data_IF_891766294864
#
_entry.id   IF_891766294864
#
_cell.length_a   1.000
_cell.length_b   1.000
_cell.length_c   1.000
_cell.angle_alpha   90.00
_cell.angle_beta   90.00
_cell.angle_gamma   90.00
#
_symmetry.space_group_name_H-M   'P 1'
#
loop_
_entity.id
_entity.type
_entity.pdbx_description
1 polymer ?
#
# COMPACT_ATOMS: atom_id res chain seq x y z
N UNK A 1 9.22 -57.48 46.41
CA UNK A 1 8.84 -56.10 46.66
C UNK A 1 9.09 -55.81 45.18
N UNK A 2 8.87 -55.82 43.91
CA UNK A 2 9.61 -55.69 42.67
C UNK A 2 8.32 -55.49 41.48
N UNK A 3 7.14 -55.25 41.98
CA UNK A 3 6.53 -55.00 40.85
C UNK A 3 5.54 -53.81 40.69
N UNK A 4 5.80 -52.59 41.84
CA UNK A 4 4.53 -51.62 41.65
C UNK A 4 5.39 -50.62 41.01
N UNK A 5 7.22 -50.13 41.05
CA UNK A 5 7.64 -49.40 40.41
C UNK A 5 8.54 -49.30 39.19
N UNK A 6 7.93 -50.36 38.26
CA UNK A 6 8.40 -50.62 37.27
C UNK A 6 7.51 -49.48 35.65
N UNK A 7 6.00 -49.34 36.26
CA UNK A 7 5.40 -48.27 35.12
C UNK A 7 5.83 -46.98 35.80
N UNK A 8 6.31 -46.70 36.99
CA UNK A 8 6.59 -45.21 37.26
C UNK A 8 7.57 -44.31 36.71
N UNK A 9 8.49 -45.80 36.72
CA UNK A 9 9.78 -45.20 35.88
C UNK A 9 9.45 -44.44 34.43
N UNK A 10 8.75 -44.87 33.34
CA UNK A 10 8.57 -44.86 32.25
C UNK A 10 7.57 -43.85 32.12
N UNK A 11 6.63 -43.36 32.83
CA UNK A 11 5.56 -42.11 32.95
C UNK A 11 6.24 -41.03 33.41
N UNK A 12 7.13 -41.07 34.58
CA UNK A 12 8.23 -40.20 35.04
C UNK A 12 9.31 -39.47 33.80
N UNK A 13 9.80 -40.46 32.81
CA UNK A 13 10.50 -40.28 31.77
C UNK A 13 9.26 -39.04 30.52
N UNK A 14 8.14 -39.82 30.65
CA UNK A 14 7.37 -38.89 29.87
C UNK A 14 6.96 -37.62 30.26
N UNK A 15 6.68 -37.18 31.26
CA UNK A 15 6.28 -36.05 31.98
C UNK A 15 8.18 -35.16 31.53
N UNK A 16 9.00 -35.84 31.85
CA UNK A 16 9.99 -35.12 31.48
C UNK A 16 10.31 -34.52 30.38
N UNK A 17 10.17 -35.26 29.48
CA UNK A 17 10.61 -35.03 28.38
C UNK A 17 9.45 -33.72 27.56
N UNK A 18 7.82 -34.24 28.50
CA UNK A 18 6.76 -33.38 28.19
C UNK A 18 7.18 -31.61 28.86
N UNK A 19 7.70 -31.84 30.13
CA UNK A 19 8.01 -31.20 31.09
C UNK A 19 9.25 -29.92 29.71
N UNK A 20 10.22 -30.55 29.32
CA UNK A 20 11.47 -29.98 28.59
C UNK A 20 11.00 -29.89 27.25
N UNK A 21 9.88 -30.18 26.33
CA UNK A 21 9.42 -29.97 25.04
C UNK A 21 8.26 -28.42 25.32
N UNK A 22 7.68 -28.41 26.57
CA UNK A 22 6.78 -27.43 27.08
C UNK A 22 8.40 -26.58 27.28
N UNK A 23 9.20 -26.27 28.15
CA UNK A 23 9.71 -25.72 28.25
C UNK A 23 11.10 -24.95 27.48
N UNK A 24 11.16 -26.00 26.35
CA UNK A 24 11.93 -25.35 24.80
C UNK A 24 10.92 -24.65 24.28
N UNK A 25 9.26 -25.07 23.98
CA UNK A 25 8.38 -24.33 23.38
C UNK A 25 8.04 -23.15 24.00
N UNK A 26 7.76 -22.78 25.56
CA UNK A 26 7.17 -21.62 26.12
C UNK A 26 8.63 -21.30 27.12
N UNK A 27 9.21 -21.83 27.23
CA UNK A 27 10.57 -20.95 28.11
C UNK A 27 11.84 -20.56 27.26
N UNK A 28 11.96 -20.73 26.06
CA UNK A 28 12.76 -20.32 24.71
C UNK A 28 12.22 -19.10 23.74
N UNK A 29 11.39 -18.87 24.42
CA UNK A 29 10.22 -17.26 24.03
C UNK A 29 11.30 -16.67 24.67
N UNK A 30 12.28 -15.45 23.40
CA UNK A 30 13.24 -14.79 23.72
C UNK A 30 11.71 -13.54 23.59
N UNK A 31 12.24 -12.20 24.72
CA UNK A 31 11.20 -11.76 24.79
C UNK A 31 11.34 -10.73 23.25
N UNK A 32 10.27 -11.37 22.58
CA UNK A 32 9.78 -10.38 21.71
C UNK A 32 9.90 -8.94 21.96
N UNK A 33 10.23 -8.24 20.51
CA UNK A 33 10.28 -6.70 20.45
C UNK A 33 9.03 -6.02 20.82
N UNK A 34 8.61 -5.72 21.78
CA UNK A 34 7.46 -4.93 22.01
C UNK A 34 7.41 -3.46 21.03
N UNK A 35 6.87 -3.29 20.45
CA UNK A 35 6.24 -2.10 19.05
C UNK A 35 6.04 -0.72 20.32
N UNK A 36 6.45 0.04 19.85
CA UNK A 36 6.08 1.83 20.60
C UNK A 36 4.69 1.85 21.03
N UNK A 37 3.61 1.62 19.70
CA UNK A 37 2.48 1.92 19.66
C UNK A 37 1.55 0.19 19.05
N UNK A 38 0.39 0.23 20.16
CA UNK A 38 -0.20 -0.86 19.67
C UNK A 38 -1.16 -0.46 19.07
N UNK A 39 -1.27 0.05 18.35
CA UNK A 39 -2.72 0.79 17.35
C UNK A 39 -1.98 1.25 16.15
N UNK A 40 -2.35 1.03 15.18
CA UNK A 40 -2.99 2.01 13.89
C UNK A 40 -3.62 2.69 13.47
N UNK A 41 -4.07 3.55 13.77
CA UNK A 41 -5.34 4.35 13.45
C UNK A 41 -6.19 4.34 12.31
N UNK A 42 -5.49 3.64 11.43
CA UNK A 42 -5.88 3.18 10.03
C UNK A 42 -7.33 1.93 10.08
N UNK A 43 -6.91 1.14 11.31
CA UNK A 43 -7.69 -0.28 11.64
C UNK A 43 -8.58 -0.07 12.15
N UNK A 44 -8.81 0.73 13.22
CA UNK A 44 -10.29 0.99 13.84
C UNK A 44 -11.07 1.41 13.54
N UNK A 45 -12.34 1.15 13.47
CA UNK A 45 -13.70 1.67 13.32
C UNK A 45 -14.90 0.29 13.31
N UNK A 46 -15.85 0.35 13.95
CA UNK A 46 -17.16 -0.15 14.21
C UNK A 46 -17.95 0.07 13.44
N UNK A 47 -18.53 0.17 12.07
CA UNK A 47 -19.10 0.39 11.24
C UNK A 47 -20.87 -0.51 10.86
N UNK A 48 -21.70 0.41 11.69
CA UNK A 48 -22.81 -0.63 12.11
C UNK A 48 -23.56 -0.37 10.55
N UNK A 49 -23.23 0.72 9.60
CA UNK A 49 -23.93 1.03 8.55
C UNK A 49 -23.05 0.05 7.14
N UNK A 50 -22.32 -0.48 6.88
CA UNK A 50 -21.55 -1.41 6.28
C UNK A 50 -21.50 -2.60 6.84
N UNK A 51 -22.03 -4.22 6.44
CA UNK A 51 -21.62 -4.86 6.42
C UNK A 51 -20.28 -5.91 5.58
N UNK A 52 -19.01 -5.79 6.11
CA UNK A 52 -18.05 -6.38 4.93
C UNK A 52 -18.48 -7.95 4.99
N UNK A 53 -18.92 -8.28 5.79
CA UNK A 53 -19.31 -10.07 5.81
C UNK A 53 -20.11 -9.82 4.10
N UNK A 54 -20.95 -9.15 3.52
CA UNK A 54 -21.47 -9.35 2.45
C UNK A 54 -20.43 -8.89 1.22
N UNK A 55 -20.29 -8.27 1.17
CA UNK A 55 -19.21 -7.48 0.26
C UNK A 55 -17.59 -8.08 -0.22
N UNK A 56 -16.85 -7.99 1.02
CA UNK A 56 -15.78 -8.53 1.22
C UNK A 56 -15.28 -9.73 0.41
N UNK A 57 -16.19 -10.89 0.97
CA UNK A 57 -15.86 -12.40 0.52
C UNK A 57 -16.21 -12.62 -1.05
N UNK A 58 -16.96 -11.25 -1.92
CA UNK A 58 -17.25 -11.62 -3.33
C UNK A 58 -15.87 -10.53 -3.71
N UNK A 59 -15.72 -9.52 -3.51
CA UNK A 59 -14.62 -8.74 -4.07
C UNK A 59 -13.10 -10.19 -3.70
N UNK A 60 -13.00 -10.77 -2.88
CA UNK A 60 -12.00 -11.67 -2.39
C UNK A 60 -11.95 -12.79 -3.59
N UNK A 61 -13.35 -13.55 -4.09
CA UNK A 61 -13.58 -14.22 -4.93
C UNK A 61 -13.31 -14.03 -6.10
N UNK A 62 -13.66 -12.70 -6.99
CA UNK A 62 -12.97 -11.69 -7.65
C UNK A 62 -11.82 -11.92 -8.11
N UNK A 63 -10.68 -11.65 -7.07
CA UNK A 63 -9.96 -11.43 -7.46
C UNK A 63 -8.96 -12.66 -7.52
N UNK A 64 -9.59 -13.69 -6.79
CA UNK A 64 -9.28 -15.81 -7.41
C UNK A 64 -9.66 -15.57 -8.39
N UNK A 65 -11.02 -15.58 -9.04
CA UNK A 65 -11.38 -16.18 -10.37
C UNK A 65 -10.66 -15.07 -11.45
N UNK A 66 -10.15 -14.09 -11.32
CA UNK A 66 -10.43 -13.05 -12.34
C UNK A 66 -9.03 -12.24 -12.61
N UNK A 67 -8.32 -12.02 -11.30
CA UNK A 67 -6.86 -11.43 -11.70
C UNK A 67 -5.99 -11.78 -10.75
N UNK A 68 -5.72 -13.23 -10.17
CA UNK A 68 -4.74 -13.77 -10.41
C UNK A 68 -4.23 -14.78 -10.75
N UNK A 69 -2.98 -14.95 -11.24
CA UNK A 69 -2.59 -16.02 -11.67
C UNK A 69 -1.32 -16.41 -11.53
N UNK A 70 -0.67 -17.84 -11.60
CA UNK A 70 0.20 -18.00 -11.86
C UNK A 70 1.46 -17.95 -12.67
N UNK A 71 2.69 -17.11 -12.35
CA UNK A 71 3.51 -16.71 -13.41
C UNK A 71 4.94 -17.64 -13.29
N UNK A 72 5.65 -17.02 -14.18
CA UNK A 72 7.07 -17.75 -14.33
C UNK A 72 8.00 -16.29 -14.91
N UNK A 73 9.13 -16.35 -13.85
CA UNK A 73 10.46 -15.39 -13.57
C UNK A 73 11.39 -15.85 -13.81
N UNK A 74 11.88 -15.57 -14.97
CA UNK A 74 13.36 -15.20 -15.43
C UNK A 74 14.10 -14.96 -14.29
N UNK A 75 15.48 -15.86 -13.95
CA UNK A 75 16.45 -15.42 -13.13
C UNK A 75 17.02 -14.68 -13.63
N UNK A 76 17.82 -13.57 -12.31
CA UNK A 76 18.57 -12.74 -12.99
C UNK A 76 20.01 -12.93 -14.07
N UNK A 77 20.55 -13.84 -12.86
CA UNK A 77 21.83 -14.55 -13.77
C UNK A 77 22.15 -15.66 -14.76
N UNK A 78 21.57 -15.04 -15.40
CA UNK A 78 21.91 -15.36 -16.89
C UNK A 78 21.75 -16.95 -17.10
N UNK A 79 21.47 -17.68 -16.05
CA UNK A 79 20.91 -19.05 -16.39
C UNK A 79 19.74 -18.82 -17.06
N UNK A 80 18.88 -20.19 -17.59
CA UNK A 80 17.76 -20.16 -18.07
C UNK A 80 17.05 -20.88 -17.28
N UNK A 81 16.91 -20.41 -16.00
CA UNK A 81 16.56 -21.12 -14.98
C UNK A 81 14.86 -20.10 -14.64
N UNK A 82 14.19 -20.40 -14.49
CA UNK A 82 12.62 -19.74 -14.44
C UNK A 82 12.21 -20.03 -13.06
N UNK A 83 11.62 -19.49 -11.92
CA UNK A 83 11.07 -19.53 -10.66
C UNK A 83 9.35 -19.83 -11.24
N UNK A 84 8.56 -20.23 -10.66
CA UNK A 84 7.19 -20.24 -10.52
C UNK A 84 6.67 -20.36 -9.41
N UNK A 85 5.91 -18.75 -9.99
CA UNK A 85 5.17 -18.02 -8.58
C UNK A 85 4.07 -17.86 -8.44
N UNK A 86 2.95 -18.42 -7.98
CA UNK A 86 1.77 -18.61 -7.49
C UNK A 86 0.89 -17.46 -7.29
N UNK A 87 -0.50 -17.42 -7.60
CA UNK A 87 -1.69 -16.28 -7.13
C UNK A 87 -1.13 -15.09 -6.82
N UNK A 88 -0.04 -14.47 -8.39
CA UNK A 88 -0.07 -12.76 -8.28
C UNK A 88 -1.29 -11.75 -8.76
N UNK A 89 -1.68 -10.59 -8.24
CA UNK A 89 -2.58 -9.98 -9.02
C UNK A 89 -2.17 -9.36 -10.18
N UNK A 90 -2.61 -9.57 -11.44
CA UNK A 90 -2.69 -8.64 -12.17
C UNK A 90 -3.15 -7.19 -12.20
N UNK A 91 -2.38 -6.35 -12.60
CA UNK A 91 -2.55 -5.14 -12.79
C UNK A 91 -4.38 -4.39 -12.90
N UNK A 92 -4.58 -4.83 -13.92
CA UNK A 92 -5.70 -5.34 -14.68
C UNK A 92 -6.52 -6.12 -15.54
N UNK A 93 -7.53 -6.21 -15.72
CA UNK A 93 -8.17 -6.78 -16.71
C UNK A 93 -9.69 -6.39 -17.21
N UNK A 94 -9.96 -6.58 -18.65
CA UNK A 94 -10.81 -5.80 -19.30
C UNK A 94 -11.55 -7.01 -19.81
N UNK A 95 -13.44 -6.73 -19.88
CA UNK A 95 -14.03 -7.38 -20.54
C UNK A 95 -13.81 -6.76 -22.33
N UNK A 96 -13.69 -8.11 -23.64
CA UNK A 96 -13.86 -8.21 -24.92
C UNK A 96 -14.94 -7.12 -25.41
N UNK A 97 -14.59 -6.50 -25.90
CA UNK A 97 -15.72 -5.45 -26.90
C UNK A 97 -17.43 -6.23 -27.52
N UNK A 98 -17.92 -6.28 -27.37
CA UNK A 98 -19.24 -6.91 -27.33
C UNK A 98 -19.94 -6.56 -28.63
N UNK A 99 -19.43 -4.87 -29.13
CA UNK A 99 -20.03 -4.53 -30.11
C UNK A 99 -19.46 -4.87 -31.28
N UNK A 100 -18.04 -5.07 -31.53
CA UNK A 100 -16.93 -5.33 -32.57
C UNK A 100 -16.38 -6.56 -32.55
N UNK A 101 -16.72 -7.67 -33.26
CA UNK A 101 -16.31 -8.21 -33.91
C UNK A 101 -14.82 -8.69 -34.24
N UNK A 102 -13.84 -7.95 -33.82
CA UNK A 102 -12.81 -8.33 -34.18
C UNK A 102 -12.11 -9.14 -33.14
N UNK A 103 -11.24 -10.19 -33.82
CA UNK A 103 -10.15 -11.51 -32.46
C UNK A 103 -9.43 -9.78 -32.00
N UNK A 104 -9.92 -9.43 -30.78
CA UNK A 104 -9.06 -9.47 -29.53
C UNK A 104 -8.29 -10.43 -29.33
N UNK A 105 -6.90 -10.31 -29.07
CA UNK A 105 -6.26 -11.31 -28.48
C UNK A 105 -6.43 -11.42 -27.19
N UNK A 106 -5.88 -12.29 -26.47
CA UNK A 106 -6.42 -12.13 -24.98
C UNK A 106 -5.36 -11.60 -24.39
N UNK A 107 -4.05 -11.18 -24.89
CA UNK A 107 -2.88 -10.41 -24.05
C UNK A 107 -3.45 -8.89 -24.41
N UNK A 108 -4.23 -8.34 -25.10
CA UNK A 108 -4.53 -7.30 -25.14
C UNK A 108 -5.94 -7.00 -23.95
N UNK A 109 -6.69 -7.61 -23.02
CA UNK A 109 -7.43 -7.66 -22.40
C UNK A 109 -6.62 -7.87 -20.95
N UNK A 110 -5.54 -8.18 -20.48
CA UNK A 110 -4.99 -8.58 -19.44
C UNK A 110 -3.81 -7.45 -19.16
N UNK A 111 -3.22 -7.08 -18.22
CA UNK A 111 -2.04 -6.62 -18.13
C UNK A 111 -0.94 -7.01 -18.10
N UNK A 112 -0.23 -6.70 -18.73
CA UNK A 112 1.48 -6.71 -18.58
C UNK A 112 2.34 -6.81 -18.04
N UNK A 113 1.92 -6.26 -16.70
CA UNK A 113 2.34 -5.73 -16.02
C UNK A 113 2.06 -5.74 -14.53
N UNK A 114 2.54 -6.28 -13.16
CA UNK A 114 2.17 -7.28 -11.84
C UNK A 114 2.86 -6.22 -11.22
N UNK A 115 2.30 -5.08 -10.29
CA UNK A 115 2.91 -3.91 -9.85
C UNK A 115 3.21 -4.87 -7.96
N UNK A 116 4.15 -4.48 -7.67
CA UNK A 116 4.15 -4.90 -6.11
C UNK A 116 3.05 -4.56 -5.24
N UNK A 117 3.04 -2.73 -5.78
CA UNK A 117 1.94 -2.11 -4.69
C UNK A 117 0.27 -2.72 -4.56
N UNK A 118 0.14 -3.12 -5.85
CA UNK A 118 -1.46 -3.89 -5.74
C UNK A 118 -0.87 -5.54 -4.72
N UNK A 119 0.25 -6.20 -4.63
CA UNK A 119 0.34 -6.82 -3.85
C UNK A 119 0.53 -6.80 -2.08
N UNK A 120 1.45 -5.61 -1.83
CA UNK A 120 1.03 -5.00 -0.88
C UNK A 120 0.13 -4.87 -0.31
N UNK A 121 -0.69 -4.18 -0.94
CA UNK A 121 -1.94 -4.20 -0.10
C UNK A 121 -3.08 -4.68 -0.16
N UNK A 122 -2.62 -6.28 -0.90
CA UNK A 122 -3.46 -7.31 -0.86
C UNK A 122 -2.51 -8.02 0.61
N UNK A 123 -1.44 -7.85 0.99
CA UNK A 123 -0.86 -8.19 2.26
C UNK A 123 -1.66 -7.70 3.21
N UNK A 124 -1.62 -6.12 3.20
CA UNK A 124 -2.48 -5.74 4.05
C UNK A 124 -3.80 -6.41 4.25
N UNK A 125 -4.59 -6.42 3.20
CA UNK A 125 -5.86 -6.65 3.47
C UNK A 125 -6.26 -8.22 4.15
N UNK A 126 -5.23 -8.96 3.98
CA UNK A 126 -5.41 -10.30 4.15
C UNK A 126 -4.51 -10.65 5.40
N UNK A 127 -3.99 -9.69 6.43
CA UNK A 127 -3.31 -9.66 7.89
C UNK A 127 -4.72 -8.78 8.79
N UNK A 128 -5.24 -7.77 8.18
CA UNK A 128 -6.52 -7.07 8.67
C UNK A 128 -7.62 -7.94 8.62
N UNK A 129 -7.94 -8.78 7.93
CA UNK A 129 -9.05 -9.53 8.09
C UNK A 129 -8.67 -10.77 8.64
N UNK A 130 -7.33 -11.04 9.08
CA UNK A 130 -7.14 -12.11 10.61
C UNK A 130 -6.83 -13.84 9.23
N UNK A 131 -7.04 -13.03 7.48
CA UNK A 131 -6.43 -14.78 6.88
C UNK A 131 -4.73 -15.50 6.72
N UNK A 132 -4.79 -15.28 8.03
CA UNK A 132 -3.14 -15.76 8.18
C UNK A 132 -2.53 -16.90 7.55
N UNK A 133 -2.84 -18.12 6.78
CA UNK A 133 -2.78 -19.07 5.90
C UNK A 133 -2.60 -18.38 4.52
N UNK A 134 -3.60 -17.59 3.83
CA UNK A 134 -3.15 -16.83 2.80
C UNK A 134 -2.47 -15.87 2.87
N UNK A 135 -2.39 -15.09 3.98
CA UNK A 135 -1.33 -14.22 3.87
C UNK A 135 -0.03 -15.24 4.23
N UNK A 136 0.20 -15.99 4.88
CA UNK A 136 1.68 -16.75 4.29
C UNK A 136 1.83 -17.22 3.30
N UNK A 137 0.96 -17.61 1.99
CA UNK A 137 1.51 -18.47 0.74
C UNK A 137 1.87 -16.88 0.30
N UNK A 138 0.99 -15.82 0.62
CA UNK A 138 0.96 -14.33 -0.11
C UNK A 138 2.77 -14.41 0.04
N UNK A 139 3.11 -13.91 1.44
CA UNK A 139 4.56 -13.35 1.96
C UNK A 139 5.40 -14.26 1.05
N UNK A 140 5.55 -15.43 0.87
CA UNK A 140 6.39 -16.24 0.49
C UNK A 140 6.17 -16.28 -1.35
N UNK A 141 5.10 -16.18 -1.98
CA UNK A 141 5.14 -15.32 -3.30
C UNK A 141 5.49 -14.73 -3.32
N UNK A 142 5.24 -13.09 -2.85
CA UNK A 142 5.76 -11.78 -2.65
C UNK A 142 7.50 -11.74 -2.72
N UNK A 143 7.81 -12.70 -1.64
CA UNK A 143 9.06 -12.32 -1.62
C UNK A 143 9.95 -13.11 -2.90
N UNK A 144 9.46 -14.23 -3.42
CA UNK A 144 10.28 -14.67 -4.66
C UNK A 144 9.77 -14.23 -5.96
N UNK A 145 8.61 -13.37 -5.90
CA UNK A 145 8.09 -12.60 -6.53
C UNK A 145 9.25 -11.18 -6.92
N UNK A 146 9.43 -10.65 -5.97
CA UNK A 146 10.12 -9.42 -6.12
C UNK A 146 10.93 -9.09 -4.89
N UNK A 147 11.44 -9.86 -4.34
CA UNK A 147 12.84 -9.83 -3.87
C UNK A 147 13.86 -9.61 -4.36
N UNK A 148 14.86 -8.66 -4.72
CA UNK A 148 16.64 -9.07 -5.38
C UNK A 148 17.06 -9.33 -4.21
N UNK A 149 17.73 -10.86 -4.92
CA UNK A 149 19.24 -11.11 -4.01
C UNK A 149 19.96 -10.16 -4.02
N UNK A 150 20.75 -9.54 -5.19
CA UNK A 150 21.53 -8.56 -5.23
C UNK A 150 21.67 -7.43 -4.40
N UNK A 151 20.50 -6.85 -4.51
CA UNK A 151 20.49 -5.63 -3.21
C UNK A 151 19.33 -5.65 -2.28
N UNK A 152 18.74 -6.60 -1.83
CA UNK A 152 18.53 -6.96 -1.22
C UNK A 152 17.00 -6.46 -0.66
N UNK A 153 17.02 -5.35 -2.00
CA UNK A 153 15.37 -5.11 -2.07
C UNK A 153 14.66 -5.83 -2.93
N UNK A 154 13.27 -4.63 -2.91
CA UNK A 154 12.04 -5.04 -3.92
C UNK A 154 11.87 -4.86 -4.90
N UNK A 155 11.58 -5.50 -6.28
CA UNK A 155 11.12 -4.90 -7.62
C UNK A 155 10.13 -4.16 -7.11
N UNK A 156 9.37 -2.80 -7.67
CA UNK A 156 8.36 -2.56 -7.76
C UNK A 156 7.55 -3.06 -9.04
N UNK A 157 7.62 -3.78 -9.50
CA UNK A 157 7.24 -4.48 -11.22
C UNK A 157 7.34 -5.43 -11.70
N UNK A 158 7.05 -6.23 -11.88
CA UNK A 158 7.19 -7.70 -12.72
C UNK A 158 6.65 -7.29 -14.67
N UNK A 159 7.48 -7.39 -15.22
CA UNK A 159 7.05 -6.81 -16.50
C UNK A 159 7.60 -8.09 -17.69
N UNK A 160 6.31 -8.82 -18.09
CA UNK A 160 6.10 -9.65 -19.31
C UNK A 160 6.94 -9.48 -20.58
N UNK A 161 8.20 -10.04 -20.38
CA UNK A 161 9.21 -9.81 -21.84
C UNK A 161 8.68 -10.61 -23.13
N UNK A 162 9.25 -10.62 -24.35
CA UNK A 162 8.91 -10.78 -25.91
C UNK A 162 9.08 -12.80 -25.69
N UNK A 163 9.37 -12.91 -24.80
CA UNK A 163 9.77 -14.58 -24.22
C UNK A 163 8.79 -15.26 -23.87
N UNK A 164 7.46 -14.09 -23.38
CA UNK A 164 6.63 -14.81 -22.70
C UNK A 164 6.89 -14.03 -21.37
N UNK A 165 7.66 -14.52 -20.87
CA UNK A 165 8.33 -14.64 -18.80
C UNK A 165 8.28 -13.54 -18.37
N UNK A 166 7.84 -13.37 -17.20
CA UNK A 166 8.39 -11.80 -16.02
C UNK A 166 9.61 -11.58 -15.60
N UNK A 167 9.81 -10.68 -15.89
CA UNK A 167 11.24 -10.46 -15.47
C UNK A 167 11.04 -9.09 -13.81
N UNK A 168 11.74 -8.86 -13.21
CA UNK A 168 11.81 -7.65 -12.24
C UNK A 168 12.24 -6.61 -13.02
N UNK A 169 11.72 -5.89 -12.61
CA UNK A 169 12.05 -4.09 -12.44
C UNK A 169 12.47 -3.38 -11.43
N UNK A 170 13.07 -2.84 -11.42
CA UNK A 170 13.04 -1.51 -10.45
C UNK A 170 13.12 -1.72 -9.09
N UNK A 171 13.85 -2.44 -8.49
CA UNK A 171 14.75 -2.92 -6.96
C UNK A 171 14.59 -1.32 -6.24
N UNK A 172 14.11 -1.24 -5.09
CA UNK A 172 13.67 -0.13 -4.65
C UNK A 172 13.24 0.52 -3.40
N UNK A 173 13.82 1.30 -2.27
CA UNK A 173 13.73 1.23 -1.17
C UNK A 173 11.89 1.75 -0.73
N UNK A 174 11.29 2.10 -1.63
CA UNK A 174 10.02 2.03 -1.58
C UNK A 174 8.95 1.11 -1.31
N UNK A 175 9.19 0.16 -2.49
CA UNK A 175 8.72 -1.44 -2.22
C UNK A 175 9.09 -1.45 -1.21
N UNK A 176 10.25 -1.67 -0.68
CA UNK A 176 10.67 -2.55 0.38
C UNK A 176 9.79 -1.83 1.73
N UNK A 177 10.38 -0.75 1.52
CA UNK A 177 9.51 -0.44 3.10
C UNK A 177 7.74 -0.81 3.23
N UNK A 178 7.35 -0.27 1.74
CA UNK A 178 6.39 -0.91 1.68
C UNK A 178 5.89 -2.63 2.69
N UNK A 179 6.83 -3.16 1.67
CA UNK A 179 6.63 -4.69 1.99
C UNK A 179 7.28 -4.70 3.76
N UNK A 180 7.77 -4.17 4.37
CA UNK A 180 8.56 -4.04 5.57
C UNK A 180 7.36 -3.46 6.59
N UNK A 181 6.13 -2.65 5.94
CA UNK A 181 4.85 -1.99 6.72
C UNK A 181 4.14 -3.47 6.79
N UNK A 182 4.00 -4.23 5.75
CA UNK A 182 2.48 -5.34 5.69
C UNK A 182 3.56 -6.37 6.87
N UNK A 183 4.64 -6.08 7.24
CA UNK A 183 5.21 -7.18 8.13
C UNK A 183 5.16 -6.98 9.69
N UNK A 184 5.39 -5.47 9.29
CA UNK A 184 5.09 -4.62 10.63
C UNK A 184 3.67 -5.09 11.21
N UNK A 185 2.81 -4.67 10.39
CA UNK A 185 1.16 -4.86 10.82
C UNK A 185 0.79 -6.40 10.80
N UNK A 186 1.25 -7.22 10.58
CA UNK A 186 1.03 -9.12 10.84
C UNK A 186 2.12 -9.42 11.85
N UNK A 187 3.07 -8.81 12.58
CA UNK A 187 4.10 -8.50 13.54
C UNK A 187 2.89 -8.10 14.71
N UNK A 188 2.58 -6.90 14.44
CA UNK A 188 1.71 -6.35 15.56
C UNK A 188 0.30 -7.46 16.19
N UNK A 189 -0.49 -7.83 15.35
CA UNK A 189 -1.56 -8.48 15.51
C UNK A 189 -1.18 -10.25 15.96
N UNK A 190 0.08 -10.63 15.68
CA UNK A 190 0.29 -12.17 15.50
C UNK A 190 2.35 -12.43 15.86
N UNK A 191 2.85 -11.50 16.85
CA UNK A 191 4.16 -11.86 17.38
C UNK A 191 4.51 -12.89 16.96
N UNK A 192 5.79 -13.03 16.00
CA UNK A 192 6.47 -14.14 16.07
C UNK A 192 8.32 -13.79 15.80
N UNK A 193 8.68 -15.09 16.06
CA UNK A 193 10.10 -14.86 15.52
C UNK A 193 10.58 -15.25 14.23
N UNK A 194 9.75 -15.51 13.74
CA UNK A 194 10.32 -15.51 11.94
C UNK A 194 10.10 -14.06 11.90
N UNK A 195 8.76 -13.36 12.07
CA UNK A 195 8.46 -11.71 11.25
C UNK A 195 9.75 -10.89 12.30
N UNK A 196 10.02 -11.29 13.40
CA UNK A 196 10.97 -10.76 13.79
C UNK A 196 12.03 -10.61 13.21
N UNK A 197 12.61 -11.44 12.95
CA UNK A 197 13.98 -12.01 12.32
C UNK A 197 13.55 -11.01 10.65
N UNK A 198 12.81 -11.34 10.20
CA UNK A 198 12.41 -10.59 8.63
C UNK A 198 12.26 -9.12 8.50
N UNK A 199 11.54 -8.94 9.68
CA UNK A 199 11.68 -7.48 9.76
C UNK A 199 13.24 -6.81 10.38
N UNK A 200 13.70 -7.67 10.73
CA UNK A 200 15.18 -6.94 11.71
C UNK A 200 15.75 -6.99 10.12
N UNK A 201 16.35 -7.78 9.75
CA UNK A 201 17.06 -7.74 8.23
C UNK A 201 16.72 -7.09 7.24
N UNK A 202 15.37 -6.63 7.03
CA UNK A 202 14.49 -5.45 6.35
C UNK A 202 15.21 -4.26 6.85
N UNK A 203 14.77 -3.96 7.88
CA UNK A 203 14.99 -2.66 8.84
C UNK A 203 16.61 -2.23 8.91
N UNK A 204 17.48 -3.38 8.64
CA UNK A 204 19.20 -3.25 8.28
C UNK A 204 19.53 -2.64 6.84
N UNK A 205 18.58 -3.48 6.53
CA UNK A 205 19.28 -3.07 4.40
C UNK A 205 18.58 -1.67 4.12
N UNK A 206 17.60 -1.54 5.15
CA UNK A 206 16.95 0.28 4.60
C UNK A 206 17.58 1.42 5.79
N UNK A 207 18.08 0.56 7.04
CA UNK A 207 18.70 1.73 7.62
C UNK A 207 20.05 2.58 6.97
N UNK A 208 20.81 2.11 6.42
CA UNK A 208 21.89 3.15 5.61
C UNK A 208 21.38 3.79 4.51
N UNK A 209 19.93 3.40 4.13
CA UNK A 209 19.62 4.34 2.74
C UNK A 209 19.19 5.38 3.47
N UNK A 210 18.21 5.32 4.68
CA UNK A 210 17.28 6.41 5.49
C UNK A 210 18.18 7.42 6.01
N UNK A 211 19.69 6.70 6.72
CA UNK A 211 20.49 7.45 7.07
C UNK A 211 21.28 8.64 6.02
N UNK A 212 21.40 7.96 5.10
CA UNK A 212 22.22 9.04 3.82
C UNK A 212 21.12 9.90 3.68
N UNK A 213 19.33 9.91 3.79
CA UNK A 213 19.00 10.46 3.17
C UNK A 213 18.08 9.38 2.08
N UNK A 214 17.11 9.17 1.83
CA UNK A 214 16.62 8.26 0.82
C UNK A 214 16.73 9.12 -0.71
N UNK A 215 16.97 8.18 -1.12
CA UNK A 215 17.33 8.61 -3.31
C UNK A 215 15.83 9.51 -3.28
N UNK A 216 16.27 10.67 -4.07
CA UNK A 216 15.17 11.24 -4.58
C UNK A 216 14.43 10.84 -6.02
N UNK A 217 13.17 10.37 -6.28
CA UNK A 217 13.03 9.15 -7.56
C UNK A 217 11.82 10.05 -7.90
N UNK A 218 11.50 11.63 -7.97
CA UNK A 218 10.82 12.57 -9.13
C UNK A 218 11.38 13.62 -8.72
N UNK A 219 11.08 14.52 -9.86
CA UNK A 219 11.45 16.13 -9.56
C UNK A 219 10.26 16.92 -9.99
N UNK A 220 10.48 18.09 -8.90
CA UNK A 220 9.56 19.05 -8.89
C UNK A 220 10.10 20.50 -9.35
N UNK A 221 9.49 21.58 -9.92
CA UNK A 221 9.76 22.78 -10.29
C UNK A 221 10.11 23.40 -9.05
N UNK A 222 11.33 24.47 -9.15
CA UNK A 222 11.65 25.46 -8.50
C UNK A 222 12.35 26.82 -9.17
N UNK A 223 13.42 27.37 -8.51
CA UNK A 223 13.25 27.97 -7.11
C UNK A 223 11.58 28.84 -7.08
N UNK A 224 11.42 29.27 -8.07
CA UNK A 224 10.24 30.52 -7.89
C UNK A 224 8.95 29.63 -8.22
N UNK A 225 8.87 29.09 -8.15
CA UNK A 225 6.97 27.84 -8.61
C UNK A 225 7.48 26.89 -7.69
N UNK A 226 7.28 26.89 -6.43
CA UNK A 226 7.23 25.34 -5.73
C UNK A 226 6.08 24.74 -6.08
N UNK A 227 5.77 24.01 -7.24
CA UNK A 227 4.46 23.02 -7.90
C UNK A 227 4.60 21.75 -8.00
N UNK A 228 3.58 21.37 -8.08
CA UNK A 228 3.37 19.97 -8.43
C UNK A 228 4.44 19.25 -9.00
N UNK A 229 4.41 17.74 -8.42
CA UNK A 229 5.20 16.70 -9.33
C UNK A 229 4.80 15.92 -10.46
N UNK A 230 3.04 16.70 -10.71
CA UNK A 230 2.51 16.66 -11.88
C UNK A 230 2.22 18.00 -12.44
N UNK A 231 2.56 18.17 -13.38
CA UNK A 231 2.18 19.44 -14.59
C UNK A 231 1.56 19.24 -15.24
N UNK A 232 -0.58 19.06 -15.81
CA UNK A 232 -1.45 18.86 -16.16
C UNK A 232 -1.72 19.71 -16.79
N UNK A 233 -1.13 20.76 -17.13
CA UNK A 233 -1.51 22.10 -18.10
C UNK A 233 -1.02 21.70 -19.66
N UNK A 234 -2.31 21.35 -20.31
CA UNK A 234 -1.77 21.10 -21.94
C UNK A 234 -0.76 21.85 -22.18
N UNK A 235 -0.10 22.07 -23.05
CA UNK A 235 0.57 23.10 -24.11
C UNK A 235 1.26 23.86 -23.06
N UNK A 236 1.41 23.89 -21.85
CA UNK A 236 2.63 24.69 -21.19
C UNK A 236 4.05 24.62 -21.49
N UNK A 237 5.08 25.52 -21.93
CA UNK A 237 6.63 25.53 -21.86
C UNK A 237 6.76 25.78 -20.21
N UNK A 238 7.61 25.25 -19.83
CA UNK A 238 8.10 25.58 -18.44
C UNK A 238 8.84 27.28 -18.32
N UNK A 239 8.57 28.03 -17.68
CA UNK A 239 8.58 29.40 -17.41
C UNK A 239 10.54 29.20 -17.48
N UNK A 240 11.34 30.03 -18.29
CA UNK A 240 12.26 29.93 -18.13
C UNK A 240 13.62 30.24 -17.18
N UNK A 241 12.66 30.53 -16.06
CA UNK A 241 13.17 30.61 -14.72
C UNK A 241 13.23 29.15 -13.75
N UNK A 242 12.26 28.22 -14.24
CA UNK A 242 12.25 27.25 -13.72
C UNK A 242 13.41 26.18 -14.16
N UNK A 243 13.68 25.11 -13.47
CA UNK A 243 14.72 24.35 -13.01
C UNK A 243 13.71 22.94 -12.50
N UNK A 244 14.35 21.82 -12.98
CA UNK A 244 13.88 20.62 -11.97
C UNK A 244 14.74 20.38 -11.20
N UNK A 245 13.97 20.36 -9.80
CA UNK A 245 14.35 19.71 -8.36
C UNK A 245 13.96 18.56 -8.01
N UNK A 246 15.31 17.62 -7.88
CA UNK A 246 15.03 16.55 -7.22
C UNK A 246 14.10 16.15 -5.88
N UNK A 247 13.57 15.54 -5.70
CA UNK A 247 12.24 15.77 -4.69
C UNK A 247 12.37 13.94 -4.08
N UNK A 248 12.03 14.01 -2.71
CA UNK A 248 11.55 12.41 -2.20
C UNK A 248 10.26 12.83 -1.79
N UNK A 249 9.11 12.17 -2.87
CA UNK A 249 7.57 12.64 -2.67
C UNK A 249 6.67 11.69 -1.13
N UNK A 250 6.80 12.78 -0.39
CA UNK A 250 6.08 12.74 0.85
C UNK A 250 5.13 11.77 0.59
N UNK A 251 4.35 11.14 -0.04
CA UNK A 251 3.49 9.99 -0.11
C UNK A 251 4.05 8.58 0.10
N UNK A 252 5.46 8.24 -0.27
CA UNK A 252 6.36 7.10 -0.17
C UNK A 252 6.86 7.39 1.20
N UNK A 253 7.03 7.91 2.25
CA UNK A 253 7.80 8.22 3.44
C UNK A 253 6.60 7.39 4.20
N UNK A 254 6.61 6.27 4.96
CA UNK A 254 5.62 6.13 5.75
C UNK A 254 6.04 5.78 7.38
N UNK A 255 5.81 7.35 7.78
CA UNK A 255 6.20 7.73 9.40
C UNK A 255 5.67 6.88 9.86
N UNK A 256 4.38 5.92 10.38
CA UNK A 256 4.31 5.44 10.96
C UNK A 256 5.15 4.52 11.15
N UNK A 257 5.44 3.46 10.06
CA UNK A 257 6.40 2.36 10.16
C UNK A 257 7.83 3.04 10.33
N UNK A 258 8.49 4.48 10.34
CA UNK A 258 9.66 4.51 10.75
C UNK A 258 9.45 4.79 12.26
N UNK A 259 8.52 5.05 13.22
CA UNK A 259 8.45 5.33 14.43
C UNK A 259 8.20 3.51 14.92
N UNK A 260 7.72 3.24 13.91
CA UNK A 260 7.95 1.11 14.72
C UNK A 260 9.25 0.87 14.88
N UNK A 261 9.85 0.88 13.66
CA UNK A 261 11.21 0.49 13.52
C UNK A 261 12.12 0.76 14.70
N UNK A 262 12.00 2.06 15.41
CA UNK A 262 12.71 2.44 16.67
C UNK A 262 12.77 1.51 17.49
N UNK A 263 11.55 0.61 17.61
CA UNK A 263 12.25 -0.44 18.51
C UNK A 263 12.87 -2.13 18.39
N UNK A 264 13.18 -1.62 16.83
CA UNK A 264 13.82 -2.94 16.78
C UNK A 264 15.36 -2.28 16.34
N UNK A 265 15.59 -1.38 16.20
CA UNK A 265 16.95 -0.34 16.21
C UNK A 265 17.05 1.14 16.71
N UNK A 266 17.12 1.29 17.87
CA UNK A 266 16.88 3.23 18.23
C UNK A 266 17.93 4.10 17.42
N UNK A 267 18.32 3.19 16.26
CA UNK A 267 18.49 4.69 15.32
C UNK A 267 17.86 5.06 14.29
N UNK A 268 16.63 4.47 14.38
CA UNK A 268 15.32 4.57 13.68
C UNK A 268 14.59 5.54 14.40
N UNK A 269 14.85 5.62 15.45
CA UNK A 269 14.02 6.87 16.13
C UNK A 269 14.18 8.31 15.75
N UNK A 270 15.81 8.06 15.16
CA UNK A 270 16.36 9.80 15.36
C UNK A 270 15.94 10.29 13.63
N UNK A 271 16.07 9.24 12.60
CA UNK A 271 15.46 9.43 11.75
C UNK A 271 13.63 9.20 11.52
N UNK A 272 12.81 8.56 12.46
CA UNK A 272 11.82 9.24 12.59
C UNK A 272 11.70 11.09 13.00
N UNK A 273 12.39 11.01 13.97
CA UNK A 273 11.96 12.47 15.04
C UNK A 273 12.70 13.25 13.30
N UNK A 274 13.59 13.64 13.17
CA UNK A 274 14.18 14.15 11.37
C UNK A 274 13.17 14.36 10.91
N UNK A 275 12.19 12.93 9.95
CA UNK A 275 11.16 13.34 9.16
C UNK A 275 9.94 14.09 10.11
N UNK A 276 9.42 13.93 11.01
CA UNK A 276 8.56 14.10 12.16
C UNK A 276 8.84 15.67 11.96
N UNK A 277 9.63 16.24 12.59
CA UNK A 277 9.78 18.20 12.61
C UNK A 277 10.29 18.50 11.01
N UNK A 278 10.68 17.93 10.48
CA UNK A 278 9.94 18.31 8.95
C UNK A 278 8.48 18.89 8.51
N UNK A 279 7.99 18.01 8.90
CA UNK A 279 6.26 17.83 8.58
C UNK A 279 5.59 18.49 9.67
N UNK A 280 6.15 18.86 11.05
CA UNK A 280 4.62 19.05 11.92
C UNK A 280 5.02 21.01 11.96
N UNK A 281 6.43 21.40 11.43
CA UNK A 281 6.40 22.93 10.92
C UNK A 281 6.09 23.61 10.15
N UNK A 282 5.77 22.45 8.81
CA UNK A 282 5.10 23.00 8.14
C UNK A 282 4.13 23.75 7.73
N UNK A 283 4.15 25.16 7.03
CA UNK A 283 3.20 25.70 6.82
C UNK A 283 2.69 25.92 5.95
N UNK A 284 0.99 25.57 5.24
CA UNK A 284 0.17 25.36 4.96
C UNK A 284 0.26 26.71 4.05
N UNK A 285 -0.27 27.56 3.20
CA UNK A 285 -0.74 28.80 2.14
C UNK A 285 -2.11 28.73 2.89
N UNK A 286 -2.67 29.84 3.04
CA UNK A 286 -3.66 30.54 3.64
C UNK A 286 -4.79 30.03 2.62
N UNK A 287 -5.81 29.30 2.43
CA UNK A 287 -6.67 28.70 1.36
C UNK A 287 -6.47 28.12 0.59
N UNK A 288 -5.24 27.28 1.03
CA UNK A 288 -4.72 25.98 0.34
C UNK A 288 -4.90 24.74 0.89
N UNK A 289 -5.44 23.75 1.49
CA UNK A 289 -5.95 22.53 2.08
C UNK A 289 -4.75 21.62 2.00
N UNK A 290 -3.90 21.64 1.19
CA UNK A 290 -3.30 20.51 0.05
C UNK A 290 -1.84 20.40 1.19
N UNK A 291 -1.69 18.69 1.65
CA UNK A 291 -0.29 18.45 1.78
C UNK A 291 0.86 18.48 0.97
N UNK A 292 1.79 18.79 1.41
CA UNK A 292 3.11 18.96 1.00
C UNK A 292 3.05 17.62 0.04
N UNK A 293 4.26 17.87 -1.68
CA UNK A 293 4.08 16.91 -2.16
C UNK A 293 5.24 16.14 -1.84
N UNK A 294 6.56 17.61 -1.77
CA UNK A 294 7.87 16.22 -1.65
C UNK A 294 8.66 17.36 -0.84
N UNK A 295 9.90 16.14 -0.72
CA UNK A 295 11.25 17.27 0.37
C UNK A 295 12.33 16.96 -0.73
N UNK A 296 12.66 18.77 -0.57
CA UNK A 296 13.68 19.00 -1.80
C UNK A 296 14.88 18.75 -0.88
N UNK A 297 15.91 17.58 -1.38
CA UNK A 297 16.94 17.16 -0.78
C UNK A 297 18.33 18.23 -0.80
N UNK A 298 18.22 19.08 -1.87
CA UNK A 298 18.81 20.36 -1.88
C UNK A 298 18.86 21.29 -0.60
N UNK A 299 17.39 21.72 -0.50
CA UNK A 299 17.20 22.88 0.29
C UNK A 299 17.02 22.56 1.85
N UNK A 300 16.89 21.12 2.06
CA UNK A 300 16.55 20.41 3.00
C UNK A 300 14.75 21.34 3.72
N UNK A 301 13.89 21.13 2.79
CA UNK A 301 12.65 21.95 2.99
C UNK A 301 11.59 21.24 2.31
N UNK A 302 10.89 21.13 2.85
CA UNK A 302 9.24 20.32 2.07
C UNK A 302 8.56 21.52 1.38
N UNK A 303 9.03 21.17 0.37
CA UNK A 303 8.08 21.44 -0.82
C UNK A 303 6.29 21.97 -0.87
N UNK A 304 6.09 23.23 -0.66
CA UNK A 304 4.97 23.62 -0.57
C UNK A 304 4.13 23.81 -1.50
N UNK A 305 2.88 23.33 -1.68
CA UNK A 305 2.35 23.68 -2.84
C UNK A 305 1.73 25.38 -2.40
N UNK A 306 1.86 26.03 -3.93
CA UNK A 306 1.49 27.64 -3.56
C UNK A 306 0.58 27.63 -4.65
N UNK A 307 -0.57 28.47 -4.62
CA UNK A 307 -1.54 29.54 -5.50
C UNK A 307 -0.92 29.35 -6.76
N UNK A 308 -1.98 28.65 -7.51
CA UNK A 308 -1.29 28.33 -9.12
C UNK A 308 -2.07 27.88 -9.86
N UNK A 309 -2.05 28.37 -11.52
CA UNK A 309 -2.39 27.71 -12.04
C UNK A 309 -1.88 26.03 -12.37
N UNK A 310 -1.32 25.46 -11.45
CA UNK A 310 -1.11 23.93 -11.97
C UNK A 310 -2.32 22.97 -10.87
N UNK A 311 -2.15 21.72 -11.19
CA UNK A 311 -3.09 20.89 -10.62
C UNK A 311 -2.06 19.71 -9.42
N UNK A 312 -2.47 19.21 -8.86
CA UNK A 312 -2.06 18.20 -7.48
C UNK A 312 -2.93 16.79 -8.03
N UNK A 313 -2.45 15.61 -8.44
CA UNK A 313 -3.02 14.23 -8.21
C UNK A 313 -3.55 14.02 -6.78
N UNK A 314 -5.07 14.04 -6.65
CA UNK A 314 -5.88 13.36 -5.94
C UNK A 314 -5.15 12.03 -4.80
N UNK A 315 -4.99 10.88 -5.72
CA UNK A 315 -4.22 9.64 -4.94
C UNK A 315 -3.20 10.57 -3.95
N UNK A 316 -2.56 11.16 -4.60
CA UNK A 316 -0.98 11.74 -3.92
C UNK A 316 -1.60 12.18 -2.55
N UNK A 317 -2.50 13.22 -2.56
CA UNK A 317 -2.70 13.89 -1.66
C UNK A 317 -3.20 13.04 -0.52
N UNK A 318 -4.46 12.23 -0.60
CA UNK A 318 -5.10 11.21 -0.07
C UNK A 318 -4.03 9.98 0.90
N UNK A 319 -2.80 9.83 -0.25
CA UNK A 319 -1.89 8.84 0.39
C UNK A 319 -0.79 9.74 1.52
N UNK A 320 -0.61 10.78 1.04
CA UNK A 320 0.29 11.75 2.54
C UNK A 320 -0.77 12.40 3.38
N UNK A 321 -2.04 12.67 3.18
CA UNK A 321 -2.70 12.56 4.41
C UNK A 321 -2.83 11.47 5.35
N UNK A 322 -2.85 10.37 4.76
CA UNK A 322 -3.36 9.04 5.72
C UNK A 322 -2.12 8.75 6.19
N UNK A 323 -1.06 8.65 5.59
CA UNK A 323 0.63 9.04 6.30
C UNK A 323 0.88 9.87 7.50
N UNK A 324 0.33 10.95 7.20
CA UNK A 324 0.17 11.80 8.49
C UNK A 324 -0.46 11.54 9.14
N UNK A 325 -1.49 11.69 9.17
CA UNK A 325 -3.05 10.81 9.99
C UNK A 325 -2.13 9.68 10.97
N UNK A 326 -2.18 8.54 10.19
CA UNK A 326 -1.24 7.03 11.06
C UNK A 326 -0.62 7.92 11.91
N UNK A 327 0.13 8.87 11.73
CA UNK A 327 0.84 9.74 13.19
C UNK A 327 0.55 10.49 13.85
N UNK A 328 -1.04 10.81 13.73
CA UNK A 328 -1.42 11.92 14.44
C UNK A 328 -1.23 13.36 13.64
N UNK A 329 -0.61 13.79 13.14
CA UNK A 329 -0.92 14.46 11.74
C UNK A 329 -2.00 14.75 11.00
N UNK A 330 -2.89 15.93 11.19
CA UNK A 330 -3.97 16.00 10.32
C UNK A 330 -3.87 17.32 10.02
N UNK A 331 -4.78 17.85 8.74
CA UNK A 331 -5.33 18.73 7.81
C UNK A 331 -6.83 18.85 8.16
N UNK A 332 -6.99 19.66 9.03
CA UNK A 332 -8.93 19.28 8.99
C UNK A 332 -9.21 20.27 7.45
N UNK A 333 -8.90 21.50 7.19
CA UNK A 333 -9.22 22.21 6.04
C UNK A 333 -9.07 20.93 4.62
N UNK A 334 -8.32 20.27 4.75
CA UNK A 334 -7.96 18.90 3.38
C UNK A 334 -9.15 18.20 3.99
N UNK A 335 -9.66 17.79 5.26
CA UNK A 335 -10.60 16.39 5.41
C UNK A 335 -11.65 17.27 5.25
N UNK A 336 -12.20 18.12 5.33
CA UNK A 336 -13.45 19.19 5.01
C UNK A 336 -13.42 19.24 3.86
N UNK A 337 -12.60 19.51 2.87
CA UNK A 337 -12.46 19.79 1.61
C UNK A 337 -12.93 18.68 0.87
N UNK A 338 -12.02 17.25 1.20
CA UNK A 338 -12.36 16.17 0.37
C UNK A 338 -13.86 15.18 0.93
N UNK A 339 -14.56 15.42 1.94
CA UNK A 339 -16.06 15.51 2.59
C UNK A 339 -16.72 16.25 2.17
N UNK A 340 -16.44 17.46 1.38
CA UNK A 340 -17.44 18.15 0.22
C UNK A 340 -17.89 17.54 -1.02
N UNK A 341 -16.53 17.15 -1.41
CA UNK A 341 -16.00 16.92 -2.74
C UNK A 341 -16.84 15.32 -2.99
N UNK A 342 -16.55 14.28 -2.31
CA UNK A 342 -17.34 12.96 -2.15
C UNK A 342 -18.57 13.28 -2.24
N UNK A 343 -18.82 14.08 -1.18
CA UNK A 343 -21.05 14.30 -0.68
C UNK A 343 -21.27 14.80 -2.34
N UNK A 344 -20.79 15.42 -2.78
CA UNK A 344 -21.61 16.44 -4.33
C UNK A 344 -20.81 15.34 -5.46
N UNK A 345 -20.49 14.35 -5.46
CA UNK A 345 -20.27 13.40 -6.73
C UNK A 345 -18.93 12.45 -6.40
N UNK A 346 -18.42 11.92 -7.37
CA UNK A 346 -17.09 11.44 -7.25
C UNK A 346 -15.62 12.30 -6.84
N UNK A 347 -14.43 11.81 -6.28
CA UNK A 347 -13.65 12.64 -6.27
C UNK A 347 -12.91 12.67 -7.72
N UNK A 348 -12.60 13.86 -8.18
CA UNK A 348 -11.62 14.39 -9.20
C UNK A 348 -9.95 13.35 -9.37
N UNK A 349 -9.30 13.46 -9.93
CA UNK A 349 -8.15 12.96 -10.14
C UNK A 349 -7.39 13.55 -9.72
N UNK A 350 -7.85 15.45 -10.37
CA UNK A 350 -6.69 15.87 -9.72
C UNK A 350 -7.34 17.38 -8.98
N UNK A 351 -7.02 18.11 -8.83
CA UNK A 351 -7.22 19.79 -8.74
C UNK A 351 -6.41 20.67 -8.94
N UNK A 352 -6.86 21.85 -9.27
CA UNK A 352 -6.54 23.11 -9.23
C UNK A 352 -5.90 23.93 -8.18
N UNK A 353 -4.61 24.33 -7.70
CA UNK A 353 -4.35 24.74 -6.71
C UNK A 353 -5.00 26.05 -6.45
N UNK A 354 -4.48 26.81 -7.50
CA UNK A 354 -5.36 28.18 -7.16
C UNK A 354 -7.24 28.51 -6.72
N UNK A 355 -7.71 27.27 -7.07
CA UNK A 355 -9.18 28.23 -6.88
C UNK A 355 -10.13 26.37 -6.68
N UNK A 356 -9.43 25.15 -6.38
CA UNK A 356 -9.81 23.52 -5.62
C UNK A 356 -10.91 22.76 -7.21
N UNK A 357 -10.50 23.69 -7.66
CA UNK A 357 -11.82 23.37 -9.21
C UNK A 357 -11.31 21.81 -9.33
N UNK A 358 -11.78 20.53 -9.52
CA UNK A 358 -11.33 19.27 -9.93
C UNK A 358 -11.18 19.22 -11.78
N UNK A 359 -10.02 18.28 -11.92
CA UNK A 359 -10.01 17.39 -13.33
C UNK A 359 -10.62 16.18 -13.43
N UNK A 360 -11.16 15.51 -14.64
CA UNK A 360 -11.79 14.36 -14.67
C UNK A 360 -12.50 13.51 -13.28
N UNK A 361 -13.81 13.65 -13.65
CA UNK A 361 -14.79 13.67 -12.12
C UNK A 361 -15.01 11.82 -12.57
N UNK A 362 -14.01 11.15 -13.52
CA UNK A 362 -14.95 9.91 -13.26
C UNK A 362 -14.85 9.34 -12.16
N UNK A 363 -15.56 8.16 -12.04
CA UNK A 363 -15.75 7.03 -10.77
C UNK A 363 -14.57 6.05 -10.65
N UNK A 364 -14.02 6.33 -9.65
CA UNK A 364 -12.46 5.83 -9.43
C UNK A 364 -12.56 5.28 -7.72
N UNK A 365 -13.21 3.82 -7.66
CA UNK A 365 -13.08 3.20 -6.38
C UNK A 365 -11.94 3.50 -5.08
N UNK A 366 -10.20 3.34 -6.09
CA UNK A 366 -9.33 3.41 -5.57
C UNK A 366 -9.28 4.91 -4.31
N UNK A 367 -9.60 6.13 -4.97
CA UNK A 367 -9.72 7.10 -4.57
C UNK A 367 -10.80 7.43 -3.25
N UNK A 368 -12.20 6.46 -3.66
CA UNK A 368 -13.05 6.27 -2.37
C UNK A 368 -12.38 6.07 -1.30
N UNK A 369 -12.02 4.27 -1.51
CA UNK A 369 -11.22 3.86 -0.75
C UNK A 369 -10.58 4.50 0.25
N UNK A 370 -9.62 5.60 -0.26
CA UNK A 370 -8.45 5.90 0.58
C UNK A 370 -8.90 6.73 1.08
N UNK A 371 -9.75 7.47 1.02
CA UNK A 371 -10.52 8.66 1.37
C UNK A 371 -11.43 8.36 2.26
N UNK A 372 -11.92 6.90 2.70
CA UNK A 372 -12.49 5.98 3.11
C UNK A 372 -11.51 5.82 4.46
N UNK A 373 -10.31 5.05 4.10
CA UNK A 373 -9.27 4.78 5.18
C UNK A 373 -8.81 6.28 5.81
N UNK A 374 -8.74 7.40 5.24
CA UNK A 374 -8.54 8.75 6.17
C UNK A 374 -9.57 9.07 6.75
N UNK A 375 -11.19 8.86 6.88
CA UNK A 375 -11.77 9.05 7.48
C UNK A 375 -11.95 8.55 8.74
N UNK A 376 -11.48 7.31 8.71
CA UNK A 376 -10.95 6.38 10.15
C UNK A 376 -10.08 6.60 10.74
N UNK A 377 -8.43 7.26 9.93
CA UNK A 377 -7.19 7.62 10.74
C UNK A 377 -7.54 8.46 11.37
N UNK A 378 -8.26 9.65 10.87
CA UNK A 378 -8.56 10.91 11.66
C UNK A 378 -9.62 10.91 12.66
N UNK A 379 -10.85 9.86 12.77
CA UNK A 379 -11.56 9.92 13.73
C UNK A 379 -13.12 10.54 12.73
N UNK A 380 -12.96 10.75 11.51
CA UNK A 380 -14.10 11.44 10.86
C UNK A 380 -15.19 10.80 10.30
N UNK A 381 -15.88 10.33 11.17
CA UNK A 381 -17.32 9.37 10.76
C UNK A 381 -17.73 9.82 9.70
N UNK A 382 -18.12 10.87 9.30
CA UNK A 382 -18.99 11.74 8.50
C UNK A 382 -18.15 11.19 7.09
N UNK A 383 -16.57 11.25 7.31
CA UNK A 383 -16.00 11.28 5.66
C UNK A 383 -15.85 9.64 5.18
N UNK A 384 -15.93 8.76 6.18
CA UNK A 384 -15.87 7.43 6.25
C UNK A 384 -17.24 6.91 5.42
N UNK A 385 -18.43 7.64 6.25
CA UNK A 385 -19.47 7.09 6.25
C UNK A 385 -19.83 7.39 4.18
N UNK A 386 -19.83 8.55 4.09
CA UNK A 386 -19.98 8.92 2.87
C UNK A 386 -18.97 8.23 1.77
N UNK A 387 -17.50 8.06 2.10
CA UNK A 387 -16.70 7.25 1.29
C UNK A 387 -17.51 5.73 0.77
N UNK A 388 -17.51 5.16 2.06
CA UNK A 388 -18.65 3.90 2.02
C UNK A 388 -19.88 3.79 1.11
N UNK A 389 -20.55 4.69 1.61
CA UNK A 389 -21.82 4.84 0.38
C UNK A 389 -21.19 4.93 -0.95
N UNK A 390 -20.22 5.61 -1.34
CA UNK A 390 -19.81 5.70 -2.30
C UNK A 390 -18.88 4.78 -3.42
N UNK A 391 -18.39 3.93 -2.39
CA UNK A 391 -17.84 2.46 -2.60
C UNK A 391 -18.88 1.63 -3.20
N UNK A 392 -20.36 1.47 -2.21
CA UNK A 392 -21.35 0.77 -2.56
C UNK A 392 -22.17 1.26 -3.64
N UNK A 393 -22.16 2.37 -4.44
CA UNK A 393 -22.44 2.25 -5.48
C UNK A 393 -21.68 1.99 -6.88
N UNK A 394 -20.82 2.12 -6.60
CA UNK A 394 -19.68 1.21 -7.42
C UNK A 394 -19.60 -0.21 -7.36
N UNK A 395 -20.43 -0.68 -7.12
CA UNK A 395 -20.23 -2.08 -6.10
C UNK A 395 -21.08 -2.64 -7.91
N UNK A 396 -20.62 -3.74 -8.39
CA UNK A 396 -20.88 -4.69 -9.31
C UNK A 396 -22.10 -5.58 -8.73
N UNK A 397 -23.28 -5.65 -8.37
CA UNK A 397 -24.26 -6.21 -7.91
C UNK A 397 -25.32 -7.07 -8.90
N UNK A 398 -24.54 -6.88 -10.45
CA UNK A 398 -25.49 -7.91 -11.31
C UNK A 398 -24.89 -9.12 -11.17
N UNK A 399 -25.37 -10.10 -11.78
CA UNK A 399 -25.15 -11.63 -11.20
C UNK A 399 -24.55 -12.36 -12.58
N UNK A 400 -25.08 -11.20 -13.50
CA UNK A 400 -24.99 -11.88 -15.32
C UNK A 400 -23.38 -10.95 -15.22
N UNK A 401 -23.34 -9.89 -14.75
CA UNK A 401 -21.54 -9.36 -14.86
C UNK A 401 -20.35 -10.50 -14.64
N UNK A 402 -19.52 -10.46 -15.64
CA UNK A 402 -18.44 -11.29 -15.46
C UNK A 402 -17.27 -11.35 -14.46
N UNK A 403 -17.93 -9.47 -13.75
CA UNK A 403 -17.35 -8.85 -13.00
C UNK A 403 -17.51 -8.80 -11.38
N UNK A 404 -18.93 -10.26 -11.71
CA UNK A 404 -20.10 -9.41 -10.30
C UNK A 404 -19.10 -9.42 -9.22
N UNK A 405 -19.21 -9.02 -7.84
CA UNK A 405 -18.87 -9.33 -6.73
C UNK A 405 -17.43 -7.91 -6.34
N UNK A 406 -17.11 -7.29 -7.33
CA UNK A 406 -16.54 -6.29 -7.37
C UNK A 406 -16.62 -5.08 -7.62
N UNK A 407 -15.51 -4.07 -8.38
CA UNK A 407 -15.71 -2.75 -8.79
C UNK A 407 -14.70 -2.83 -9.61
N UNK A 408 -15.47 -2.19 -10.62
CA UNK A 408 -15.41 -1.82 -11.91
C UNK A 408 -15.10 -0.44 -12.34
N UNK A 409 -14.20 -0.16 -14.19
CA UNK A 409 -14.42 1.12 -14.19
C UNK A 409 -14.81 0.87 -15.70
N UNK A 410 -15.16 2.02 -16.75
CA UNK A 410 -15.04 1.92 -17.88
C UNK A 410 -13.87 2.59 -18.36
N UNK A 411 -12.69 1.90 -19.35
CA UNK A 411 -12.18 2.85 -20.15
C UNK A 411 -12.44 3.81 -21.13
N UNK A 412 -11.59 4.26 -22.00
CA UNK A 412 -11.67 5.43 -23.05
C UNK A 412 -12.64 4.48 -24.31
N UNK A 413 -12.13 3.10 -24.34
CA UNK A 413 -13.26 2.57 -25.33
C UNK A 413 -14.49 1.90 -24.60
N UNK A 414 -14.93 2.61 -23.93
CA UNK A 414 -16.61 1.77 -22.88
C UNK A 414 -16.25 0.78 -22.05
N UNK A 415 -15.13 -0.10 -22.39
CA UNK A 415 -15.59 -1.29 -21.50
C UNK A 415 -15.06 -1.63 -20.31
N UNK A 416 -15.44 -2.37 -20.23
CA UNK A 416 -15.40 -2.62 -18.12
C UNK A 416 -14.36 -3.10 -17.85
N UNK A 417 -13.79 -2.28 -16.93
CA UNK A 417 -12.48 -3.01 -16.85
C UNK A 417 -12.04 -3.05 -15.10
N UNK A 418 -11.52 -3.95 -14.47
CA UNK A 418 -11.12 -4.14 -13.08
C UNK A 418 -9.78 -3.91 -12.66
N UNK A 419 -9.72 -2.73 -11.58
CA UNK A 419 -8.06 -2.95 -11.42
C UNK A 419 -8.32 -3.66 -10.00
N UNK A 420 -6.59 -4.27 -9.66
CA UNK A 420 -6.09 -4.80 -8.99
C UNK A 420 -6.36 -3.89 -7.23
N UNK A 421 -5.74 -2.81 -7.45
CA UNK A 421 -5.66 -1.62 -6.70
C UNK A 421 -7.16 -1.36 -6.26
N UNK A 422 -8.26 -0.97 -6.70
CA UNK A 422 -9.67 -1.01 -6.53
C UNK A 422 -10.02 -1.62 -5.78
N UNK A 423 -9.87 -3.08 -6.11
CA UNK A 423 -10.26 -4.19 -5.53
C UNK A 423 -9.87 -4.31 -3.68
N UNK A 424 -8.50 -4.27 -3.81
CA UNK A 424 -7.60 -4.40 -2.44
C UNK A 424 -8.10 -2.93 -1.77
N UNK A 425 -8.15 -2.13 -2.07
CA UNK A 425 -8.08 -0.86 -1.39
C UNK A 425 -10.00 -0.83 -0.79
N UNK A 426 -10.56 -1.25 -1.59
CA UNK A 426 -11.97 -1.34 -1.09
C UNK A 426 -12.11 -2.43 0.07
N UNK A 427 -11.24 -3.88 -0.18
CA UNK A 427 -11.37 -4.68 0.65
C UNK A 427 -11.07 -3.56 2.07
N UNK A 428 -10.27 -3.16 1.94
CA UNK A 428 -8.99 -2.59 3.46
C UNK A 428 -9.93 -1.17 3.60
N UNK A 429 -10.22 -0.83 3.05
CA UNK A 429 -11.89 0.47 3.09
C UNK A 429 -13.06 -0.36 4.24
N UNK A 430 -13.22 -1.44 3.86
CA UNK A 430 -14.58 -1.90 4.09
C UNK A 430 -14.30 -2.74 5.78
N UNK A 431 -12.59 -3.28 5.45
CA UNK A 431 -12.19 -3.87 7.11
C UNK A 431 -12.38 -2.77 8.02
#
# INVERSE_FOLDING_TARGET
MSGRFSKLLPLLAILLVIGLAVYFICGNRAELVKLPSDDLPSLEYDSSETDPDLLVPGVYKLLEDTLQLDVEIKAESGDDESIEVQNLLLAWRKLPDLEFDYDIEEQDLVAREIFALDQLYLGQALVESGRGKQFKKWQDSFEKAFGDDESGLHASSLIKDIDGFYRRDNANWITTQGYLRVLLQAYMLKPSSDLENSISVLSDTLLPIFKAGPPPHTAGLGPNLQHPLISTMEGYLLPPDQEEVPLIALENIDFWLLRQLGAFNPEWEDIYKTWHNRIEDYQYEIGMPFPPEGWNTTDDTAMPLISSDFQVDTRRLLKTSLHLAEIRVSNDDFIAFILDEISNGPLALSYHLLNGSGNDYTANPALVAWAGRLGRAVDNRSLFEVAMRQLQRNYISDQASQFFGGYARRDQDNRLTIYALDQVLAILAMQ
#
